data_IF_899087373927
#
_entry.id   IF_899087373927
#
_cell.length_a   1.000
_cell.length_b   1.000
_cell.length_c   1.000
_cell.angle_alpha   90.00
_cell.angle_beta   90.00
_cell.angle_gamma   90.00
#
_symmetry.space_group_name_H-M   'P 1'
#
loop_
_entity.id
_entity.type
_entity.pdbx_description
1 polymer ?
#
# COMPACT_ATOMS: atom_id res chain seq x y z
N UNK A 1 22.64 18.56 4.12
CA UNK A 1 23.18 17.26 4.34
C UNK A 1 22.45 15.75 3.70
N UNK A 2 22.66 15.12 3.41
CA UNK A 2 21.95 14.16 3.07
C UNK A 2 20.60 13.61 3.99
N UNK A 3 19.60 13.84 3.31
CA UNK A 3 18.95 12.59 4.18
C UNK A 3 18.64 11.30 4.29
N UNK A 4 19.34 10.73 3.36
CA UNK A 4 19.33 9.30 2.87
C UNK A 4 20.03 8.65 1.90
N UNK A 5 20.31 7.46 1.64
CA UNK A 5 21.29 7.01 0.22
C UNK A 5 19.70 6.05 -0.37
N UNK A 6 19.92 6.44 -1.57
CA UNK A 6 19.46 5.52 -2.54
C UNK A 6 19.71 4.51 -3.47
N UNK A 7 20.20 3.44 -3.09
CA UNK A 7 20.02 2.03 -4.35
C UNK A 7 18.85 2.13 -5.65
N UNK A 8 19.85 2.47 -6.43
CA UNK A 8 19.16 2.99 -7.99
C UNK A 8 19.55 1.67 -9.07
N UNK A 9 19.00 0.41 -9.29
CA UNK A 9 19.21 -0.80 -10.47
C UNK A 9 18.56 -0.03 -11.77
N UNK A 10 19.57 0.37 -12.57
CA UNK A 10 18.92 0.91 -13.99
C UNK A 10 20.07 0.36 -14.97
N UNK A 11 19.92 -0.16 -15.98
CA UNK A 11 20.86 -0.20 -16.91
C UNK A 11 21.34 0.54 -17.71
N UNK A 12 20.18 1.42 -17.97
CA UNK A 12 20.62 2.62 -18.80
C UNK A 12 21.71 3.73 -17.93
N UNK A 13 22.98 3.75 -18.52
CA UNK A 13 23.59 4.46 -17.51
C UNK A 13 23.04 6.33 -17.77
N UNK A 14 22.30 6.69 -18.85
CA UNK A 14 21.86 7.75 -19.12
C UNK A 14 20.56 7.99 -18.25
N UNK A 15 19.75 7.28 -17.87
CA UNK A 15 18.74 6.97 -17.02
C UNK A 15 18.78 7.22 -15.34
N UNK A 16 20.06 6.48 -15.12
CA UNK A 16 20.33 6.08 -13.78
C UNK A 16 21.55 7.49 -13.74
N UNK A 17 21.65 7.96 -14.35
CA UNK A 17 22.36 9.47 -14.16
C UNK A 17 21.17 10.63 -13.84
N UNK A 18 20.57 10.53 -14.88
CA UNK A 18 19.01 11.55 -14.55
C UNK A 18 18.24 11.58 -13.28
N UNK A 19 18.48 10.15 -12.86
CA UNK A 19 17.45 9.90 -11.59
C UNK A 19 18.40 10.39 -10.42
N UNK A 20 19.62 10.04 -10.35
CA UNK A 20 20.90 10.66 -9.60
C UNK A 20 20.27 11.63 -9.48
N UNK A 21 20.32 12.83 -10.44
CA UNK A 21 20.63 14.33 -10.23
C UNK A 21 18.88 15.01 -9.54
N UNK A 22 18.01 13.59 -9.75
CA UNK A 22 16.42 14.22 -9.25
C UNK A 22 16.39 13.84 -7.57
N UNK A 23 17.22 12.79 -7.05
CA UNK A 23 17.52 12.27 -6.14
C UNK A 23 18.21 13.93 -5.06
N UNK A 24 19.24 13.96 -5.79
CA UNK A 24 20.13 14.78 -5.45
C UNK A 24 19.95 16.13 -5.22
N UNK A 25 18.66 16.64 -6.30
CA UNK A 25 17.99 17.78 -6.05
C UNK A 25 16.86 17.68 -5.16
N UNK A 26 16.10 16.51 -4.39
CA UNK A 26 15.62 16.34 -3.50
C UNK A 26 16.67 15.45 -1.67
N UNK A 27 17.92 16.62 -2.31
CA UNK A 27 18.83 16.23 -0.57
C UNK A 27 18.71 14.36 -0.33
N UNK A 28 19.10 13.95 -1.15
CA UNK A 28 19.07 12.36 -1.37
C UNK A 28 20.19 12.18 -2.14
N UNK A 29 21.15 11.28 -1.70
CA UNK A 29 22.35 10.68 -2.34
C UNK A 29 21.97 9.19 -3.07
N UNK A 30 22.58 8.94 -4.05
CA UNK A 30 22.03 7.59 -4.91
C UNK A 30 23.81 7.07 -4.73
N UNK A 31 23.34 5.74 -4.73
CA UNK A 31 24.73 4.50 -5.27
C UNK A 31 24.00 4.18 -6.91
N UNK A 32 24.50 3.93 -7.74
CA UNK A 32 24.11 3.25 -8.98
C UNK A 32 24.73 2.16 -9.34
N UNK A 33 23.47 1.25 -9.59
CA UNK A 33 23.86 -0.04 -10.17
C UNK A 33 23.70 -0.09 -11.48
N UNK A 34 24.02 -1.40 -12.25
CA UNK A 34 23.56 -1.75 -13.51
C UNK A 34 23.19 -2.70 -13.79
N UNK A 35 23.25 -3.82 -12.44
CA UNK A 35 22.96 -5.19 -13.06
C UNK A 35 22.55 -5.83 -11.14
N UNK A 36 21.66 -7.17 -11.25
CA UNK A 36 22.06 -7.32 -9.83
C UNK A 36 23.03 -7.83 -9.03
N UNK A 37 23.82 -8.04 -9.91
CA UNK A 37 25.11 -8.81 -9.15
C UNK A 37 25.74 -7.64 -8.25
N UNK A 38 25.51 -6.47 -8.63
CA UNK A 38 25.93 -5.26 -8.01
C UNK A 38 25.49 -4.82 -6.61
N UNK A 39 23.59 -5.16 -7.18
CA UNK A 39 22.61 -4.68 -5.88
C UNK A 39 23.33 -5.67 -4.88
N UNK A 40 23.07 -7.03 -5.07
CA UNK A 40 23.75 -7.74 -4.18
C UNK A 40 24.94 -7.40 -3.39
N UNK A 41 25.93 -7.07 -3.85
CA UNK A 41 27.19 -6.57 -3.90
C UNK A 41 26.94 -5.61 -2.53
N UNK A 42 26.71 -4.63 -3.20
CA UNK A 42 26.68 -3.00 -2.78
C UNK A 42 25.55 -3.41 -1.33
N UNK A 43 24.42 -3.77 -1.24
CA UNK A 43 23.51 -4.43 0.34
C UNK A 43 24.48 -4.93 1.20
N UNK A 44 25.41 -5.43 1.05
CA UNK A 44 25.90 -6.37 1.93
C UNK A 44 27.20 -5.31 2.26
N UNK A 45 27.42 -4.42 1.86
CA UNK A 45 28.63 -3.18 2.15
C UNK A 45 28.14 -1.99 2.23
N UNK A 46 27.14 -1.20 1.96
CA UNK A 46 26.18 0.10 1.75
C UNK A 46 25.43 -0.14 2.99
N UNK A 47 25.28 1.30 3.83
CA UNK A 47 24.30 1.61 4.29
C UNK A 47 23.10 2.29 3.06
N UNK A 48 21.96 1.53 3.43
CA UNK A 48 20.90 2.26 1.82
C UNK A 48 19.81 2.30 2.47
N UNK A 49 18.66 3.49 2.46
CA UNK A 49 17.61 3.58 3.35
C UNK A 49 16.27 3.62 2.07
N UNK A 50 16.55 3.29 0.73
CA UNK A 50 15.29 3.04 -0.09
C UNK A 50 16.29 2.17 -1.30
N UNK A 51 15.70 1.65 -1.97
CA UNK A 51 15.57 0.84 -3.31
C UNK A 51 15.22 1.09 -4.56
N UNK A 52 14.98 2.13 -5.56
CA UNK A 52 14.90 2.12 -6.67
C UNK A 52 15.36 1.14 -7.93
N UNK A 53 14.37 0.28 -7.91
CA UNK A 53 14.64 -0.93 -9.10
C UNK A 53 13.92 -0.87 -10.28
N UNK A 54 14.70 -1.18 -11.33
CA UNK A 54 14.30 -1.16 -12.58
C UNK A 54 13.18 -2.85 -12.71
N UNK A 55 12.35 -3.18 -13.56
CA UNK A 55 11.41 -4.40 -13.56
C UNK A 55 12.69 -5.26 -14.25
N UNK A 56 13.23 -4.38 -16.03
CA UNK A 56 13.56 -5.28 -16.79
C UNK A 56 15.13 -4.01 -16.83
N UNK A 57 16.01 -5.35 -16.70
CA UNK A 57 17.35 -4.56 -16.94
C UNK A 57 17.92 -5.45 -17.60
N UNK A 58 19.08 -5.93 -18.25
CA UNK A 58 19.84 -6.51 -19.31
C UNK A 58 20.24 -7.72 -18.66
N UNK A 59 20.64 -8.15 -16.95
CA UNK A 59 20.72 -9.69 -16.52
C UNK A 59 19.21 -10.00 -16.31
N UNK A 60 18.04 -9.69 -16.34
CA UNK A 60 16.60 -10.14 -15.94
C UNK A 60 15.86 -9.31 -15.61
N UNK A 61 14.64 -10.33 -15.13
CA UNK A 61 13.42 -9.43 -14.62
C UNK A 61 14.05 -9.44 -12.93
N UNK A 62 13.88 -8.41 -12.62
CA UNK A 62 13.89 -8.03 -11.30
C UNK A 62 12.72 -8.44 -10.53
N UNK A 63 12.02 -8.40 -10.66
CA UNK A 63 10.70 -8.97 -9.73
C UNK A 63 10.60 -10.34 -9.54
N UNK A 64 11.53 -11.26 -10.39
CA UNK A 64 11.99 -12.44 -10.43
C UNK A 64 13.21 -12.44 -8.95
N UNK A 65 13.58 -11.64 -8.66
CA UNK A 65 14.99 -11.81 -7.79
C UNK A 65 14.09 -11.06 -6.46
N UNK A 66 13.20 -10.86 -6.39
CA UNK A 66 12.83 -9.38 -5.30
C UNK A 66 12.67 -10.08 -3.69
N UNK A 67 12.18 -11.73 -4.08
CA UNK A 67 12.70 -12.72 -2.27
C UNK A 67 13.62 -12.54 -2.14
N UNK A 68 14.95 -12.42 -2.99
CA UNK A 68 16.28 -12.30 -2.88
C UNK A 68 16.64 -11.71 -2.78
N UNK A 69 16.58 -10.43 -2.88
CA UNK A 69 16.77 -8.71 -2.18
C UNK A 69 16.28 -8.34 -1.06
N UNK A 70 15.17 -9.17 -0.71
CA UNK A 70 14.24 -8.88 0.64
C UNK A 70 14.90 -9.90 1.69
N UNK A 71 15.71 -10.53 1.43
CA UNK A 71 16.48 -12.28 2.15
C UNK A 71 17.66 -11.47 2.71
N UNK A 72 18.40 -10.29 1.77
CA UNK A 72 19.48 -9.67 2.22
C UNK A 72 18.96 -8.67 2.90
N UNK A 73 18.20 -8.14 2.80
CA UNK A 73 17.57 -6.13 3.26
C UNK A 73 16.11 -6.15 3.68
N UNK A 74 15.75 -6.84 4.36
CA UNK A 74 14.24 -7.00 4.25
C UNK A 74 13.70 -5.65 5.19
N UNK A 75 14.39 -4.73 5.61
CA UNK A 75 13.94 -3.38 5.92
C UNK A 75 13.75 -2.40 5.60
N UNK A 76 14.59 -2.78 4.05
CA UNK A 76 15.21 -1.70 2.91
C UNK A 76 13.36 -1.42 2.71
N UNK A 77 12.84 -0.05 2.17
CA UNK A 77 11.92 0.03 1.54
C UNK A 77 11.99 -0.15 -0.21
N UNK A 78 11.18 -0.58 -1.43
CA UNK A 78 11.37 -0.83 -2.24
C UNK A 78 10.61 -0.64 -2.98
N UNK A 79 11.00 0.14 -4.08
CA UNK A 79 10.23 0.99 -5.23
C UNK A 79 10.60 0.62 -6.63
N UNK A 80 9.31 -0.06 -7.30
CA UNK A 80 9.25 -0.94 -8.59
C UNK A 80 9.84 0.18 -9.42
N UNK A 81 10.29 0.73 -10.75
CA UNK A 81 10.65 1.42 -11.32
C UNK A 81 10.04 0.95 -12.84
N UNK A 82 8.77 1.01 -13.47
CA UNK A 82 7.95 0.06 -14.68
C UNK A 82 7.98 1.28 -15.64
N UNK A 83 8.35 0.51 -16.74
CA UNK A 83 8.39 1.41 -18.33
C UNK A 83 7.11 0.96 -18.36
N UNK A 84 6.15 2.40 -19.30
CA UNK A 84 5.04 2.08 -19.22
C UNK A 84 4.97 1.60 -21.32
N UNK A 85 4.84 0.07 -20.99
CA UNK A 85 4.40 -0.43 -22.89
C UNK A 85 3.79 0.09 -22.95
N UNK A 86 3.56 0.74 -24.61
CA UNK A 86 2.80 1.15 -25.67
C UNK A 86 1.48 0.48 -25.00
N UNK A 87 0.31 0.46 -24.21
CA UNK A 87 -1.08 -0.66 -24.41
C UNK A 87 -1.20 -0.53 -22.46
N UNK A 88 -1.99 -0.06 -21.76
CA UNK A 88 -2.75 0.65 -20.36
C UNK A 88 -2.59 -1.54 -19.90
N UNK A 89 -2.84 -2.20 -20.75
CA UNK A 89 -3.20 -3.65 -20.15
C UNK A 89 -2.11 -4.45 -20.23
N UNK A 90 -0.73 -3.48 -20.45
CA UNK A 90 0.34 -4.15 -20.39
C UNK A 90 1.39 -3.63 -18.99
N UNK A 91 1.08 -2.19 -18.80
CA UNK A 91 1.31 -1.72 -17.20
C UNK A 91 0.46 -1.93 -16.12
N UNK A 92 -0.79 -1.98 -16.34
CA UNK A 92 -1.64 -3.05 -15.52
C UNK A 92 -0.86 -4.25 -15.18
N UNK A 93 -0.76 -5.05 -15.88
CA UNK A 93 0.02 -6.69 -15.40
C UNK A 93 1.37 -6.32 -14.74
N UNK A 94 2.31 -4.96 -14.68
CA UNK A 94 3.64 -5.38 -14.38
C UNK A 94 3.15 -4.67 -13.30
N UNK A 95 2.25 -3.58 -13.50
CA UNK A 95 1.84 -2.88 -11.75
C UNK A 95 1.40 -3.99 -11.13
N UNK A 96 0.23 -5.06 -11.19
CA UNK A 96 -0.02 -6.28 -10.22
C UNK A 96 1.46 -7.03 -9.82
N UNK A 97 2.35 -7.70 -10.65
CA UNK A 97 3.57 -8.24 -10.62
C UNK A 97 4.06 -7.69 -9.45
N UNK A 98 4.51 -6.42 -9.98
CA UNK A 98 5.42 -5.89 -8.80
C UNK A 98 4.52 -5.39 -7.40
N UNK A 99 3.38 -5.40 -7.21
CA UNK A 99 2.31 -5.63 -6.11
C UNK A 99 2.57 -7.15 -5.27
N UNK A 100 2.47 -8.29 -6.01
CA UNK A 100 2.29 -9.57 -6.04
C UNK A 100 4.13 -10.23 -5.41
N UNK A 101 4.89 -9.41 -5.97
CA UNK A 101 6.08 -9.54 -5.63
C UNK A 101 6.91 -8.86 -4.54
N UNK A 102 5.72 -8.17 -3.45
CA UNK A 102 5.72 -7.19 -2.26
C UNK A 102 7.13 -6.25 -2.20
N UNK A 103 6.54 -5.04 -3.55
CA UNK A 103 7.51 -3.86 -3.55
C UNK A 103 6.65 -3.28 -2.91
N UNK A 104 6.80 -2.09 -2.10
CA UNK A 104 6.66 -1.16 -1.21
C UNK A 104 5.77 -0.21 -2.21
N UNK A 105 6.60 0.21 -2.98
CA UNK A 105 6.06 1.18 -3.82
C UNK A 105 6.27 0.87 -5.51
N UNK A 106 5.56 1.49 -5.94
CA UNK A 106 5.76 1.40 -8.03
C UNK A 106 5.51 2.65 -8.39
N UNK A 107 6.42 2.65 -9.14
CA UNK A 107 6.75 4.40 -10.24
C UNK A 107 7.02 4.39 -11.66
N UNK A 108 5.77 4.23 -12.07
CA UNK A 108 5.92 4.25 -13.55
C UNK A 108 6.77 5.32 -14.47
N UNK A 109 7.84 4.83 -15.58
CA UNK A 109 8.13 5.33 -15.94
C UNK A 109 7.80 6.15 -17.38
N UNK A 110 6.96 7.82 -17.57
CA UNK A 110 8.58 8.12 -16.97
C UNK A 110 7.89 9.22 -16.01
N UNK A 111 9.03 9.71 -15.25
CA UNK A 111 8.39 10.39 -13.68
C UNK A 111 9.09 11.68 -13.44
N UNK A 112 8.65 12.23 -12.59
CA UNK A 112 9.76 13.28 -12.56
C UNK A 112 10.10 13.54 -10.83
N UNK A 113 10.54 14.68 -10.47
CA UNK A 113 11.03 14.79 -8.92
C UNK A 113 9.29 15.11 -8.14
N UNK A 114 8.66 15.38 -8.88
CA UNK A 114 7.44 15.51 -7.70
C UNK A 114 6.74 13.91 -7.67
N UNK A 115 7.27 13.03 -8.33
CA UNK A 115 6.62 11.60 -8.12
C UNK A 115 7.83 10.72 -7.14
N UNK A 116 8.90 11.30 -7.13
CA UNK A 116 9.70 10.69 -6.18
C UNK A 116 9.48 11.25 -4.42
N UNK A 117 9.30 12.31 -4.60
CA UNK A 117 8.94 13.28 -3.02
C UNK A 117 8.28 12.20 -2.21
N UNK A 118 7.32 12.09 -2.33
CA UNK A 118 6.11 10.86 -1.56
C UNK A 118 7.01 9.71 -1.65
N UNK A 119 7.22 9.19 -1.94
CA UNK A 119 8.16 7.87 -1.93
C UNK A 119 9.55 7.82 -0.99
N UNK A 120 10.45 8.98 -1.27
CA UNK A 120 11.22 9.43 -0.41
C UNK A 120 10.60 9.40 1.08
N UNK A 121 9.69 10.39 1.29
CA UNK A 121 9.01 11.04 2.64
C UNK A 121 8.53 9.61 3.00
N UNK A 122 8.11 8.85 2.66
CA UNK A 122 7.62 7.71 3.02
C UNK A 122 8.56 6.94 3.46
N UNK A 123 9.35 6.12 2.63
CA UNK A 123 10.43 5.77 2.90
C UNK A 123 11.65 5.73 4.12
N UNK A 124 11.70 7.36 4.30
CA UNK A 124 12.23 7.96 5.39
C UNK A 124 11.44 7.82 7.12
N UNK A 125 10.02 7.87 6.79
CA UNK A 125 9.12 7.86 7.58
C UNK A 125 9.16 6.51 8.25
N UNK A 126 9.44 5.70 7.04
CA UNK A 126 9.44 4.28 7.53
C UNK A 126 10.76 3.76 8.48
N UNK A 127 11.80 4.00 7.85
CA UNK A 127 12.25 3.71 8.64
C UNK A 127 12.97 4.72 9.69
N UNK A 128 12.40 5.41 10.06
CA UNK A 128 12.57 5.73 11.76
C UNK A 128 11.59 5.04 12.81
N UNK A 129 10.51 4.45 11.80
CA UNK A 129 9.34 4.00 12.88
C UNK A 129 10.34 3.25 13.40
N UNK A 130 9.90 2.52 14.95
CA UNK A 130 10.02 1.33 15.68
C UNK A 130 10.02 0.07 14.67
N UNK A 131 8.59 0.24 13.79
CA UNK A 131 8.25 -0.48 13.21
C UNK A 131 7.54 -0.51 12.10
N UNK A 132 7.64 -0.60 10.87
CA UNK A 132 6.60 -0.10 9.50
C UNK A 132 5.44 0.19 9.85
N UNK A 133 5.32 1.54 9.77
CA UNK A 133 3.77 2.21 9.98
C UNK A 133 3.07 1.32 9.39
N UNK A 134 1.98 0.89 9.81
CA UNK A 134 1.08 0.08 9.52
C UNK A 134 -0.57 0.49 8.56
N UNK A 135 -0.50 0.28 7.39
CA UNK A 135 -1.03 0.95 6.56
C UNK A 135 -2.45 0.55 6.41
N UNK A 136 -3.30 1.73 6.53
CA UNK A 136 -4.99 1.60 6.82
C UNK A 136 -5.57 2.30 5.74
N UNK A 137 -6.22 1.14 4.76
CA UNK A 137 -7.00 1.78 3.47
C UNK A 137 -8.09 2.63 3.80
N UNK A 138 -9.20 3.30 3.70
CA UNK A 138 -10.84 4.14 4.45
C UNK A 138 -11.27 4.11 2.96
N UNK A 139 -12.50 3.19 2.94
CA UNK A 139 -13.23 3.62 1.54
C UNK A 139 -14.47 3.92 1.83
N UNK A 140 -15.00 4.89 1.73
CA UNK A 140 -16.36 5.50 1.89
C UNK A 140 -17.08 6.44 1.22
N UNK A 141 -18.23 6.55 0.46
CA UNK A 141 -18.78 7.69 -0.43
C UNK A 141 -18.74 9.01 0.31
N UNK A 142 -19.27 8.68 1.66
CA UNK A 142 -19.26 10.30 2.88
C UNK A 142 -17.76 10.73 3.30
N UNK A 143 -17.71 12.04 2.43
CA UNK A 143 -16.53 12.92 2.67
C UNK A 143 -16.39 12.97 4.20
N UNK A 144 -17.16 13.13 4.82
CA UNK A 144 -17.20 13.55 6.46
C UNK A 144 -16.62 12.41 7.41
N UNK A 145 -17.85 10.94 6.96
CA UNK A 145 -17.10 9.94 7.61
C UNK A 145 -15.64 9.46 7.04
N UNK A 146 -14.96 9.50 5.92
CA UNK A 146 -13.56 8.96 5.40
C UNK A 146 -12.91 10.03 6.33
N UNK A 147 -12.92 11.83 6.62
CA UNK A 147 -12.08 12.38 7.41
C UNK A 147 -12.18 12.08 8.37
N UNK A 148 -13.64 12.14 9.33
CA UNK A 148 -13.26 11.49 10.54
C UNK A 148 -12.50 10.09 10.54
N UNK A 149 -12.93 9.12 9.74
CA UNK A 149 -11.69 7.80 10.52
C UNK A 149 -10.61 8.25 9.91
N UNK A 150 -9.98 8.89 8.86
CA UNK A 150 -8.28 9.58 8.50
C UNK A 150 -7.70 9.96 9.67
N UNK A 151 -9.20 11.08 10.42
CA UNK A 151 -7.90 11.96 11.17
C UNK A 151 -7.86 10.90 12.79
N UNK A 152 -8.67 10.06 13.10
CA UNK A 152 -8.84 9.23 14.15
C UNK A 152 -7.23 8.30 14.43
N UNK A 153 -7.31 7.93 13.00
CA UNK A 153 -6.13 6.52 12.37
C UNK A 153 -5.22 7.71 12.46
N UNK A 154 -4.97 8.70 11.79
CA UNK A 154 -3.85 9.56 11.49
C UNK A 154 -3.05 9.92 13.54
N UNK A 155 -3.89 10.08 14.17
CA UNK A 155 -3.50 10.30 15.47
C UNK A 155 -2.83 9.48 15.99
N UNK A 156 -3.13 7.96 15.54
CA UNK A 156 -2.34 6.77 16.22
C UNK A 156 -0.95 6.33 15.41
N UNK A 157 -0.76 7.05 14.44
CA UNK A 157 0.13 6.88 13.75
C UNK A 157 -0.10 5.95 12.66
N UNK A 158 -0.68 5.75 12.12
CA UNK A 158 -1.14 4.80 10.94
C UNK A 158 -0.72 5.73 9.46
N UNK A 159 -0.34 4.56 8.88
CA UNK A 159 -0.09 5.47 7.43
C UNK A 159 -1.68 5.22 6.79
N UNK A 160 -1.99 6.37 6.14
CA UNK A 160 -3.54 6.39 5.22
C UNK A 160 -3.54 6.67 4.08
N UNK A 161 -4.76 5.89 3.20
CA UNK A 161 -4.93 5.81 2.19
C UNK A 161 -6.57 6.19 2.31
N UNK A 162 -7.31 7.07 1.27
CA UNK A 162 -8.68 7.15 1.34
C UNK A 162 -9.45 7.11 -0.36
N UNK A 163 -10.05 6.23 -0.22
CA UNK A 163 -10.66 6.25 -1.59
C UNK A 163 -12.15 6.44 -1.37
N UNK A 164 -13.01 7.15 -2.15
CA UNK A 164 -14.45 7.28 -2.76
C UNK A 164 -15.44 6.01 -2.72
N UNK A 165 -14.57 5.63 -3.31
CA UNK A 165 -15.56 4.04 -4.35
C UNK A 165 -14.70 2.99 -3.71
N UNK A 166 -15.16 1.51 -4.11
CA UNK A 166 -14.50 0.56 -4.34
C UNK A 166 -13.56 0.24 -5.27
N UNK A 167 -13.88 0.84 -6.80
CA UNK A 167 -13.16 1.13 -8.02
C UNK A 167 -12.04 1.99 -7.82
N UNK A 168 -11.92 3.25 -7.11
CA UNK A 168 -10.79 4.50 -6.87
C UNK A 168 -9.86 3.77 -5.80
N UNK A 169 -10.52 2.72 -5.12
CA UNK A 169 -9.52 2.25 -4.36
C UNK A 169 -8.49 1.23 -4.87
N UNK A 170 -9.05 0.07 -5.76
CA UNK A 170 -8.48 -0.61 -6.75
C UNK A 170 -7.81 -0.08 -7.65
N UNK A 171 -7.95 1.47 -8.23
CA UNK A 171 -7.15 1.06 -9.06
C UNK A 171 -6.17 2.40 -8.60
N UNK A 172 -6.18 2.69 -7.52
CA UNK A 172 -5.21 4.02 -7.04
C UNK A 172 -4.12 4.23 -5.95
N UNK A 173 -5.23 2.87 -4.63
CA UNK A 173 -4.11 2.11 -4.07
C UNK A 173 -3.66 1.07 -4.28
N UNK A 174 -2.44 0.63 -3.76
CA UNK A 174 -1.81 -0.41 -3.76
C UNK A 174 -2.60 -1.24 -2.34
N UNK A 175 -3.12 -2.30 -2.97
CA UNK A 175 -3.89 -3.05 -1.88
C UNK A 175 -2.42 -4.27 -1.38
N UNK A 176 -2.33 -4.58 -2.34
CA UNK A 176 -1.33 -5.24 -1.34
C UNK A 176 -0.40 -4.97 -0.36
N UNK A 177 0.01 -3.80 -0.10
CA UNK A 177 0.68 -2.91 0.89
C UNK A 177 -0.46 -2.65 2.08
N UNK A 178 -1.68 -2.75 2.26
CA UNK A 178 -2.51 -2.46 2.76
C UNK A 178 -2.37 -3.54 4.16
N UNK A 179 -2.01 -3.35 4.91
CA UNK A 179 -2.66 -4.02 6.51
C UNK A 179 -3.89 -4.27 6.85
N UNK A 180 -5.03 -3.02 6.67
CA UNK A 180 -6.57 -3.20 6.96
C UNK A 180 -7.26 -2.15 5.85
N UNK A 181 -8.20 -2.82 5.62
CA UNK A 181 -9.18 -2.14 4.72
C UNK A 181 -10.41 -1.82 5.65
N UNK A 182 -10.85 -0.80 5.48
CA UNK A 182 -12.35 -0.36 5.87
C UNK A 182 -12.78 0.32 5.29
N UNK A 183 -14.23 -0.61 4.86
CA UNK A 183 -15.02 -0.51 3.73
C UNK A 183 -16.41 -0.04 4.16
N UNK A 184 -17.10 1.13 3.43
CA UNK A 184 -18.75 1.23 3.80
C UNK A 184 -18.74 -0.05 2.68
N UNK A 185 -20.04 -0.78 3.01
CA UNK A 185 -20.90 -1.84 2.46
C UNK A 185 -21.92 -1.50 1.50
N UNK A 186 -22.57 0.45 2.02
CA UNK A 186 -23.28 1.08 1.13
C UNK A 186 -22.94 2.02 0.17
N UNK A 187 -22.14 1.61 -1.02
CA UNK A 187 -21.71 2.87 -2.08
C UNK A 187 -22.13 2.49 -3.03
N UNK A 188 -22.48 3.33 -4.11
CA UNK A 188 -22.65 3.16 -5.63
C UNK A 188 -21.70 3.20 -6.22
N UNK A 189 -21.74 2.04 -7.38
CA UNK A 189 -21.12 1.51 -8.39
C UNK A 189 -20.87 0.05 -7.52
N UNK A 190 -19.59 -0.73 -7.23
CA UNK A 190 -19.21 -1.85 -6.35
C UNK A 190 -19.31 -1.80 -5.33
N UNK A 191 -20.20 -2.37 -4.58
CA UNK A 191 -20.34 -2.07 -3.52
C UNK A 191 -19.44 -2.90 -2.33
N UNK A 192 -19.28 -2.54 -1.31
CA UNK A 192 -18.37 -2.83 -0.32
C UNK A 192 -18.22 -4.32 -0.49
N UNK A 193 -19.31 -5.40 -0.34
CA UNK A 193 -19.59 -6.96 -0.28
C UNK A 193 -18.61 -7.15 -1.36
N UNK A 194 -18.93 -6.71 -2.39
CA UNK A 194 -18.43 -7.32 -3.76
C UNK A 194 -16.74 -6.41 -3.40
N UNK A 195 -15.80 -5.69 -3.29
CA UNK A 195 -15.11 -5.30 -3.14
C UNK A 195 -14.35 -5.83 -1.95
N UNK A 196 -14.62 -6.52 -0.57
CA UNK A 196 -14.29 -7.44 0.41
C UNK A 196 -13.69 -8.45 -0.34
N UNK A 197 -14.95 -9.49 -1.11
CA UNK A 197 -14.46 -10.31 -1.76
C UNK A 197 -13.94 -10.24 -2.85
N UNK A 198 -13.49 -9.52 -4.03
CA UNK A 198 -12.29 -9.29 -4.79
C UNK A 198 -10.99 -9.14 -3.67
N UNK A 199 -10.55 -8.34 -2.90
CA UNK A 199 -9.49 -8.37 -1.77
C UNK A 199 -9.31 -9.38 -1.24
N UNK A 200 -10.43 -9.96 -0.49
CA UNK A 200 -9.76 -11.07 -0.13
C UNK A 200 -9.28 -12.27 -0.98
N UNK A 201 -9.97 -12.54 -2.11
CA UNK A 201 -9.50 -13.49 -3.08
C UNK A 201 -7.58 -13.51 -3.38
N UNK A 202 -7.68 -12.10 -3.61
CA UNK A 202 -6.33 -11.38 -4.49
C UNK A 202 -5.70 -11.26 -3.63
N UNK A 203 -6.08 -10.64 -2.70
CA UNK A 203 -4.63 -10.15 -0.87
C UNK A 203 -5.10 -10.65 0.40
N UNK A 204 -5.19 -11.60 0.45
CA UNK A 204 -5.89 -12.96 1.47
C UNK A 204 -4.97 -12.63 2.69
N UNK A 205 -3.87 -11.89 2.56
CA UNK A 205 -3.46 -11.19 4.15
C UNK A 205 -3.87 -9.99 4.48
N UNK A 206 -4.50 -9.24 4.06
CA UNK A 206 -4.86 -7.74 4.28
C UNK A 206 -6.31 -8.07 4.77
N UNK A 207 -6.33 -7.47 6.24
CA UNK A 207 -7.46 -7.55 7.23
C UNK A 207 -8.62 -6.67 6.69
N UNK A 208 -9.74 -7.31 6.62
CA UNK A 208 -11.16 -6.49 5.84
C UNK A 208 -11.98 -6.03 7.44
N UNK A 209 -12.40 -4.45 7.17
CA UNK A 209 -13.30 -4.17 8.29
C UNK A 209 -14.70 -3.77 7.27
N UNK A 210 -16.08 -4.30 7.72
CA UNK A 210 -17.00 -3.98 6.76
C UNK A 210 -17.71 -2.67 7.94
N UNK A 211 -17.85 -1.64 7.47
CA UNK A 211 -18.83 -0.37 7.65
C UNK A 211 -20.35 -0.57 7.51
N UNK A 212 -21.21 -0.44 8.25
CA UNK A 212 -22.72 -0.46 8.10
C UNK A 212 -23.03 0.47 8.91
N UNK A 213 -24.04 1.13 8.08
CA UNK A 213 -25.31 2.07 8.53
C UNK A 213 -25.72 1.12 10.14
N UNK A 214 -25.76 1.87 10.92
CA UNK A 214 -26.58 1.28 12.44
C UNK A 214 -27.86 1.50 11.93
N UNK A 215 -28.85 0.61 12.65
CA UNK A 215 -30.51 0.46 12.18
C UNK A 215 -30.69 1.69 13.40
N UNK A 216 -30.84 2.64 12.55
CA UNK A 216 -32.14 3.73 13.41
C UNK A 216 -32.86 3.15 13.92
N UNK A 217 -32.83 2.95 15.31
CA UNK A 217 -33.72 1.61 16.09
C UNK A 217 -35.58 2.03 16.29
N UNK A 218 -35.91 2.60 15.33
CA UNK A 218 -37.41 2.98 15.17
C UNK A 218 -37.98 2.17 13.74
N UNK A 219 -37.37 1.27 13.28
CA UNK A 219 -38.02 0.29 12.08
C UNK A 219 -37.48 -1.15 12.48
N UNK A 220 -38.32 -1.75 12.56
CA UNK A 220 -38.05 -3.63 13.04
C UNK A 220 -37.12 -4.17 11.71
N UNK A 221 -37.75 -3.29 10.86
CA UNK A 221 -37.45 -4.50 9.49
C UNK A 221 -35.75 -4.10 9.03
N UNK A 222 -35.24 -2.43 9.59
CA UNK A 222 -33.79 -1.99 8.94
C UNK A 222 -33.29 -3.16 9.94
N UNK A 223 -33.39 -3.29 11.05
CA UNK A 223 -32.17 -4.12 11.53
C UNK A 223 -32.18 -5.48 11.24
N UNK A 224 -33.15 -6.32 10.64
CA UNK A 224 -33.38 -7.17 10.10
C UNK A 224 -32.10 -7.46 9.14
N UNK A 225 -32.59 -6.65 8.03
CA UNK A 225 -31.70 -6.28 6.69
C UNK A 225 -30.34 -6.10 7.67
N UNK A 226 -29.73 -5.01 7.83
CA UNK A 226 -29.00 -4.95 8.71
C UNK A 226 -27.72 -6.08 8.99
N UNK A 227 -28.26 -6.56 9.87
CA UNK A 227 -28.26 -8.11 10.16
C UNK A 227 -27.13 -8.85 9.04
N UNK A 228 -28.60 -9.45 8.13
CA UNK A 228 -28.07 -10.24 7.19
C UNK A 228 -27.10 -9.38 6.14
N UNK A 229 -27.14 -8.37 5.99
CA UNK A 229 -26.16 -7.84 5.31
C UNK A 229 -24.32 -7.71 6.22
N UNK A 230 -24.44 -7.48 7.44
CA UNK A 230 -23.40 -8.07 8.01
C UNK A 230 -23.05 -9.33 8.12
N UNK A 231 -23.56 -10.33 8.39
CA UNK A 231 -23.58 -11.50 8.26
C UNK A 231 -23.23 -11.78 6.88
N UNK A 232 -23.54 -11.53 5.34
CA UNK A 232 -23.10 -11.22 4.25
C UNK A 232 -21.70 -11.13 4.18
N UNK A 233 -21.60 -9.71 4.54
CA UNK A 233 -19.86 -9.33 5.07
C UNK A 233 -18.78 -10.45 5.36
N UNK A 234 -19.32 -10.97 6.94
CA UNK A 234 -18.43 -11.95 7.10
C UNK A 234 -18.28 -12.93 6.77
N UNK A 235 -19.47 -13.61 5.53
CA UNK A 235 -19.14 -14.91 4.83
C UNK A 235 -18.27 -14.54 4.05
N UNK A 236 -18.54 -13.47 3.08
CA UNK A 236 -17.58 -12.77 2.21
C UNK A 236 -16.30 -12.42 1.99
N UNK A 237 -15.79 -12.42 3.74
CA UNK A 237 -14.56 -12.34 4.02
C UNK A 237 -14.39 -11.48 5.17
N UNK A 238 -14.44 -10.26 5.52
CA UNK A 238 -14.42 -9.27 6.55
C UNK A 238 -14.33 -10.19 7.78
N UNK A 239 -12.84 -9.86 8.03
CA UNK A 239 -12.49 -9.85 9.89
C UNK A 239 -13.57 -9.23 11.07
N UNK A 240 -13.66 -8.02 11.04
CA UNK A 240 -14.60 -7.26 11.97
C UNK A 240 -15.63 -6.54 11.16
N UNK A 241 -16.77 -6.08 11.76
CA UNK A 241 -17.51 -4.92 11.58
C UNK A 241 -17.72 -3.44 12.59
N UNK A 242 -17.71 -2.59 11.79
CA UNK A 242 -17.76 -1.46 12.44
C UNK A 242 -19.26 -1.32 11.94
N UNK A 243 -20.29 -1.10 12.80
CA UNK A 243 -21.44 -0.36 13.02
C UNK A 243 -21.64 1.40 13.16
N UNK A 244 -22.06 1.89 12.33
CA UNK A 244 -22.25 3.54 12.32
C UNK A 244 -23.40 3.98 12.81
N UNK A 245 -23.40 5.01 14.22
CA UNK A 245 -22.48 5.23 14.27
C UNK A 245 -20.95 5.13 14.94
N UNK A 246 -19.81 5.74 14.93
CA UNK A 246 -18.46 5.02 15.41
C UNK A 246 -17.53 6.00 15.93
N UNK A 247 -17.50 6.00 17.21
CA UNK A 247 -16.13 6.66 17.70
C UNK A 247 -14.65 6.68 17.03
N UNK A 248 -13.49 7.49 17.54
CA UNK A 248 -12.97 7.56 16.87
C UNK A 248 -11.96 6.53 17.58
N UNK A 249 -12.40 5.98 19.03
CA UNK A 249 -12.01 5.13 19.94
C UNK A 249 -12.19 3.72 19.27
N UNK A 250 -13.53 3.96 18.70
CA UNK A 250 -13.86 2.41 18.49
C UNK A 250 -13.51 2.01 17.22
N UNK A 251 -12.90 2.88 16.56
CA UNK A 251 -12.48 2.28 15.55
C UNK A 251 -11.05 2.05 15.33
N UNK A 252 -9.96 3.15 16.38
CA UNK A 252 -8.55 2.36 16.66
C UNK A 252 -8.49 0.92 17.35
N UNK A 253 -9.62 0.65 17.86
CA UNK A 253 -9.31 0.03 18.97
C UNK A 253 -9.66 -1.45 18.58
N UNK A 254 -10.41 -0.96 17.17
CA UNK A 254 -11.00 -2.45 16.41
C UNK A 254 -9.20 -3.04 15.59
N UNK A 255 -8.98 -1.60 14.78
CA UNK A 255 -7.63 -1.63 14.13
C UNK A 255 -6.17 -2.51 14.59
N UNK A 256 -6.40 -2.41 15.93
CA UNK A 256 -5.20 -2.33 17.01
C UNK A 256 -5.31 -3.86 17.44
N UNK A 257 -6.61 -4.36 17.67
CA UNK A 257 -7.03 -5.68 18.05
C UNK A 257 -6.93 -6.64 16.52
N UNK A 258 -7.17 -6.40 15.45
CA UNK A 258 -6.80 -6.94 13.90
C UNK A 258 -5.23 -7.45 13.60
N UNK A 259 -4.71 -5.96 14.05
CA UNK A 259 -2.99 -5.92 13.80
C UNK A 259 -2.69 -7.05 14.59
N UNK A 260 -2.90 -6.56 15.95
CA UNK A 260 -2.15 -7.62 16.90
C UNK A 260 -2.62 -9.37 16.97
N UNK A 261 -3.72 -9.97 16.21
CA UNK A 261 -4.45 -10.94 16.11
C UNK A 261 -3.05 -11.47 14.53
N UNK A 262 -3.28 -10.67 13.68
CA UNK A 262 -2.25 -11.19 12.44
C UNK A 262 -1.09 -11.03 12.86
N UNK A 263 -0.24 -10.36 14.06
CA UNK A 263 1.04 -10.70 14.53
C UNK A 263 1.47 -12.03 15.03
N UNK A 264 0.24 -12.49 15.53
CA UNK A 264 -0.22 -13.23 16.53
C UNK A 264 0.12 -14.70 15.56
N UNK A 265 -0.97 -14.71 14.55
CA UNK A 265 -0.65 -15.63 13.90
C UNK A 265 0.13 -16.51 12.14
N UNK A 266 1.38 -14.82 12.43
CA UNK A 266 2.03 -15.40 11.80
C UNK A 266 3.70 -15.64 12.24
#
# INVERSE_FOLDING_TARGET
MSQGTVLVLEDSRVQAQLISRMLSNLDWSSVLSFDHKSVFSQLKSLHVDLMLLDVYVEDGNTLSRLAEIRALAPNIPVAIMTGGGAGGYALNQTLNAARRAEADFVLPKPFSPEHLKPILEDAYMMRRAPSPLKHVLVVDDCRVVRKLATMALAEKGYRISEARSMEDALESVDIAHVDVVITDIFMPGMGGIEGIQIIKQTWPSVSLVAMSAGADAREDNTRVANTQVLSAARYMGAHALLPKPFTGEDLNDLVASLLKEKAEAG
#
